data_IF_816943071671
#
_entry.id   IF_816943071671
#
_cell.length_a   1.000
_cell.length_b   1.000
_cell.length_c   1.000
_cell.angle_alpha   90.00
_cell.angle_beta   90.00
_cell.angle_gamma   90.00
#
_symmetry.space_group_name_H-M   'P 1'
#
loop_
_entity.id
_entity.type
_entity.pdbx_description
1 polymer ?
#
# COMPACT_ATOMS: atom_id res chain seq x y z
N UNK A 1 -0.84 -1.26 13.94
CA UNK A 1 -1.53 -1.65 12.49
C UNK A 1 -1.23 -3.38 12.84
N UNK A 2 -2.07 -3.88 11.39
CA UNK A 2 -2.22 -5.42 12.01
C UNK A 2 -1.59 -5.96 10.17
N UNK A 3 -0.46 -6.76 10.52
CA UNK A 3 0.27 -7.37 9.13
C UNK A 3 0.39 -8.77 8.99
N UNK A 4 -0.01 -9.93 8.18
CA UNK A 4 0.11 -10.93 8.17
C UNK A 4 1.65 -11.11 7.52
N UNK A 5 2.47 -11.75 8.56
CA UNK A 5 3.59 -11.79 8.72
C UNK A 5 3.93 -13.67 8.55
N UNK A 6 4.97 -13.84 7.67
CA UNK A 6 5.01 -15.81 8.08
C UNK A 6 3.71 -16.22 7.98
N UNK A 7 2.51 -15.78 7.20
CA UNK A 7 1.05 -16.72 7.59
C UNK A 7 0.34 -15.84 8.72
N UNK A 8 0.93 -15.44 10.04
CA UNK A 8 0.29 -15.15 10.85
C UNK A 8 -0.16 -13.41 10.74
N UNK A 9 -1.42 -13.29 11.22
CA UNK A 9 -1.60 -11.81 11.67
C UNK A 9 -0.67 -11.53 12.73
N UNK A 10 -0.36 -10.23 12.79
CA UNK A 10 0.45 -9.89 14.02
C UNK A 10 0.49 -8.54 13.96
N UNK A 11 0.07 -7.66 15.30
CA UNK A 11 0.56 -5.91 15.97
C UNK A 11 1.70 -5.85 15.55
N UNK A 12 1.59 -4.86 15.71
CA UNK A 12 3.03 -3.61 15.23
C UNK A 12 3.23 -2.75 16.14
N UNK A 13 3.66 -2.86 17.39
CA UNK A 13 3.93 -1.47 18.33
C UNK A 13 4.46 -0.13 17.67
N UNK A 14 4.09 0.87 17.40
CA UNK A 14 4.73 1.98 17.14
C UNK A 14 6.22 2.20 17.41
N UNK A 15 6.97 2.62 16.55
CA UNK A 15 8.48 2.88 16.96
C UNK A 15 8.88 3.52 18.05
N UNK A 16 7.76 4.75 18.39
CA UNK A 16 8.22 5.61 19.65
C UNK A 16 7.71 4.59 21.08
N UNK A 17 6.81 4.05 21.21
CA UNK A 17 6.44 2.97 22.41
C UNK A 17 7.79 1.93 21.91
N UNK A 18 7.90 1.29 21.08
CA UNK A 18 8.73 0.05 21.48
C UNK A 18 10.21 0.86 21.74
N UNK A 19 11.06 2.10 21.77
CA UNK A 19 12.02 2.68 22.13
C UNK A 19 11.90 3.06 23.04
N UNK A 20 10.82 3.76 23.77
CA UNK A 20 10.60 3.95 24.92
C UNK A 20 10.54 2.47 26.04
N UNK A 21 10.24 1.44 25.64
CA UNK A 21 9.86 0.41 26.25
C UNK A 21 11.85 -0.42 26.31
N UNK A 22 11.75 -0.08 25.63
CA UNK A 22 13.73 -0.69 25.59
C UNK A 22 14.79 0.36 25.86
N UNK A 23 14.47 1.68 26.08
CA UNK A 23 15.75 2.40 26.34
C UNK A 23 16.59 2.53 24.60
N UNK A 24 15.68 2.39 23.70
CA UNK A 24 16.65 2.79 22.46
C UNK A 24 16.87 4.32 22.27
N UNK A 25 17.70 4.55 21.36
CA UNK A 25 18.10 5.74 20.85
C UNK A 25 16.84 6.41 19.91
N UNK A 26 16.69 7.93 19.76
CA UNK A 26 15.85 8.11 18.39
C UNK A 26 16.14 7.64 16.89
N UNK A 27 17.65 7.45 17.06
CA UNK A 27 18.39 6.82 15.55
C UNK A 27 18.06 5.33 15.15
N UNK A 28 17.23 4.44 16.41
CA UNK A 28 16.84 3.34 15.87
C UNK A 28 15.70 3.47 15.22
N UNK A 29 15.84 3.44 13.85
CA UNK A 29 14.60 3.25 12.69
C UNK A 29 15.29 2.04 11.62
N UNK A 30 14.47 2.21 10.81
CA UNK A 30 14.15 0.98 9.73
C UNK A 30 15.37 1.47 8.82
N UNK A 31 15.89 3.05 8.69
CA UNK A 31 16.58 4.18 8.14
C UNK A 31 18.19 3.94 8.19
N UNK A 32 18.40 3.15 9.37
CA UNK A 32 19.66 2.82 10.39
C UNK A 32 20.20 1.35 9.67
N UNK A 33 19.01 0.23 9.41
CA UNK A 33 19.46 -0.88 8.48
C UNK A 33 19.46 -0.79 7.05
N UNK A 34 18.23 0.05 6.60
CA UNK A 34 17.82 -0.12 5.22
C UNK A 34 18.03 1.53 4.69
N UNK A 35 18.87 2.03 4.76
CA UNK A 35 18.51 3.74 4.54
C UNK A 35 17.85 3.44 3.07
N UNK A 36 17.41 4.45 2.61
CA UNK A 36 17.19 5.06 1.70
C UNK A 36 17.36 6.51 0.81
N UNK A 37 17.86 5.85 0.08
CA UNK A 37 18.69 7.59 -0.90
C UNK A 37 17.29 8.25 -1.59
N UNK A 38 17.00 9.39 -0.95
CA UNK A 38 15.87 9.99 -1.18
C UNK A 38 16.21 10.79 -2.54
N UNK A 39 17.68 10.70 -3.02
CA UNK A 39 18.04 11.98 -4.18
C UNK A 39 16.83 11.81 -5.63
N UNK A 40 16.41 12.92 -5.61
CA UNK A 40 15.86 12.60 -7.06
C UNK A 40 14.54 12.10 -7.12
N UNK A 41 14.13 11.51 -6.29
CA UNK A 41 12.90 11.24 -5.66
C UNK A 41 11.76 12.31 -5.98
N UNK A 42 10.65 11.98 -6.94
CA UNK A 42 9.09 12.75 -6.86
C UNK A 42 8.45 13.43 -5.47
N UNK A 43 8.17 14.28 -5.38
CA UNK A 43 7.49 14.91 -4.40
C UNK A 43 6.43 15.02 -4.11
N UNK A 44 5.00 14.79 -3.84
CA UNK A 44 3.34 14.81 -3.54
C UNK A 44 3.29 16.09 -3.16
N UNK A 45 3.99 16.90 -2.29
CA UNK A 45 4.01 18.36 -1.50
C UNK A 45 3.30 19.43 -2.47
N UNK A 46 3.97 19.95 -3.17
CA UNK A 46 3.50 20.82 -4.57
C UNK A 46 2.48 20.02 -5.96
N UNK A 47 2.35 18.79 -5.69
CA UNK A 47 1.25 18.26 -6.81
C UNK A 47 -0.08 17.76 -6.25
N UNK A 48 -0.74 18.72 -4.93
CA UNK A 48 -2.15 18.41 -4.92
C UNK A 48 -2.98 19.09 -5.50
N UNK A 49 -2.79 20.06 -6.50
CA UNK A 49 -3.59 20.34 -7.40
C UNK A 49 -3.58 19.19 -8.61
N UNK A 50 -2.96 19.12 -9.37
CA UNK A 50 -2.81 18.31 -10.55
C UNK A 50 -2.80 16.38 -10.07
N UNK A 51 -2.68 16.13 -8.80
CA UNK A 51 -3.57 14.75 -8.45
C UNK A 51 -4.83 14.68 -8.06
N UNK A 52 -5.31 16.18 -7.97
CA UNK A 52 -6.92 16.10 -7.74
C UNK A 52 -7.65 15.98 -8.97
N UNK A 53 -6.69 16.64 -9.97
CA UNK A 53 -7.28 16.33 -11.70
C UNK A 53 -7.21 15.15 -11.88
N UNK A 54 -6.25 14.07 -11.94
CA UNK A 54 -5.81 12.86 -11.74
C UNK A 54 -7.10 12.04 -11.32
N UNK A 55 -7.55 12.44 -10.05
CA UNK A 55 -8.76 11.98 -9.44
C UNK A 55 -9.96 12.00 -10.08
N UNK A 56 -10.03 13.57 -10.24
CA UNK A 56 -11.90 13.72 -11.25
C UNK A 56 -11.43 13.24 -12.46
N UNK A 57 -10.38 13.03 -13.13
CA UNK A 57 -10.43 12.51 -14.36
C UNK A 57 -11.07 10.84 -14.40
N UNK A 58 -10.08 10.20 -13.55
CA UNK A 58 -10.30 8.76 -13.56
C UNK A 58 -11.82 8.40 -12.89
N UNK A 59 -12.08 9.10 -12.15
CA UNK A 59 -14.24 9.34 -11.48
C UNK A 59 -14.83 9.54 -12.82
N UNK A 60 -14.54 10.53 -13.33
CA UNK A 60 -14.99 10.88 -15.07
C UNK A 60 -15.37 9.92 -16.09
N UNK A 61 -13.75 9.15 -16.00
CA UNK A 61 -13.94 7.44 -17.35
C UNK A 61 -14.90 6.56 -16.36
N UNK A 62 -15.18 6.45 -15.63
CA UNK A 62 -15.92 5.73 -15.14
C UNK A 62 -17.57 5.40 -15.28
N UNK A 63 -18.06 3.85 -15.80
CA UNK A 63 -19.36 4.60 -16.32
C UNK A 63 -20.09 4.45 -15.48
N UNK A 64 -21.37 4.87 -15.45
CA UNK A 64 -22.56 5.25 -14.80
C UNK A 64 -23.24 3.99 -14.50
N UNK A 65 -23.24 2.78 -15.79
CA UNK A 65 -23.92 1.33 -15.92
C UNK A 65 -22.89 0.69 -16.55
N UNK A 66 -22.45 -0.76 -15.99
CA UNK A 66 -21.78 -1.37 -16.42
C UNK A 66 -22.25 -3.05 -15.89
N UNK A 67 -22.58 -3.54 -16.76
CA UNK A 67 -22.98 -5.44 -16.04
C UNK A 67 -21.76 -5.73 -15.60
N UNK A 68 -21.80 -6.53 -14.49
CA UNK A 68 -20.52 -7.36 -13.88
C UNK A 68 -19.62 -7.67 -15.05
N UNK A 69 -19.72 -8.81 -15.84
CA UNK A 69 -18.91 -9.43 -17.01
C UNK A 69 -18.13 -8.17 -17.55
N UNK A 70 -18.91 -7.21 -17.70
CA UNK A 70 -17.92 -6.02 -18.91
C UNK A 70 -17.02 -5.52 -17.74
N UNK A 71 -17.02 -5.19 -16.64
CA UNK A 71 -15.31 -5.20 -15.56
C UNK A 71 -14.23 -5.57 -15.92
N UNK A 72 -14.53 -6.44 -16.29
CA UNK A 72 -13.14 -7.55 -17.23
C UNK A 72 -12.78 -6.80 -18.35
N UNK A 73 -13.51 -6.56 -18.95
CA UNK A 73 -13.06 -6.13 -20.24
C UNK A 73 -12.77 -4.39 -20.12
N UNK A 74 -13.26 -3.78 -19.29
CA UNK A 74 -13.12 -2.48 -18.93
C UNK A 74 -11.50 -1.83 -18.34
N UNK A 75 -11.41 -2.94 -17.15
CA UNK A 75 -10.11 -2.43 -16.21
C UNK A 75 -9.24 -2.34 -17.05
N UNK A 76 -8.28 -2.92 -18.58
CA UNK A 76 -7.07 -2.64 -18.99
C UNK A 76 -7.29 -1.19 -19.46
N UNK A 77 -8.67 -0.50 -19.42
CA UNK A 77 -8.40 0.69 -19.81
C UNK A 77 -8.96 1.42 -18.97
N UNK A 78 -9.21 1.36 -18.26
CA UNK A 78 -8.94 1.71 -16.34
C UNK A 78 -7.73 2.29 -16.04
N UNK A 79 -6.76 1.14 -16.11
CA UNK A 79 -5.78 1.53 -15.96
C UNK A 79 -4.64 1.95 -16.56
N UNK A 80 -5.10 1.90 -18.04
CA UNK A 80 -4.24 2.67 -19.34
C UNK A 80 -4.49 4.26 -19.09
N UNK A 81 -5.78 4.49 -18.83
CA UNK A 81 -6.35 5.96 -18.37
C UNK A 81 -5.16 6.44 -16.74
N UNK A 82 -5.37 5.63 -16.15
CA UNK A 82 -4.69 6.13 -15.20
C UNK A 82 -3.22 6.30 -15.13
N UNK A 83 -2.81 5.57 -15.91
CA UNK A 83 -0.98 5.50 -16.37
C UNK A 83 -0.93 6.85 -17.02
N UNK A 84 -1.93 7.27 -18.00
CA UNK A 84 -1.72 8.33 -18.85
C UNK A 84 -1.64 9.58 -18.32
N UNK A 85 -2.67 9.58 -17.10
CA UNK A 85 -3.02 10.46 -16.46
C UNK A 85 -1.82 11.21 -15.55
N UNK A 86 -1.31 9.64 -14.28
CA UNK A 86 -0.16 10.14 -13.89
C UNK A 86 1.21 10.56 -14.70
N UNK A 87 1.77 10.08 -16.35
CA UNK A 87 2.60 11.10 -17.12
C UNK A 87 2.05 12.26 -17.66
N UNK A 88 0.83 12.56 -18.27
CA UNK A 88 0.17 14.17 -18.13
C UNK A 88 1.55 15.01 -16.84
N UNK A 89 1.17 14.45 -15.12
CA UNK A 89 1.49 15.59 -14.10
C UNK A 89 2.68 14.76 -13.56
N UNK A 90 3.65 14.61 -14.48
CA UNK A 90 4.76 14.18 -14.06
C UNK A 90 5.87 14.88 -13.90
N UNK A 91 5.51 15.92 -15.14
CA UNK A 91 6.74 17.29 -14.79
C UNK A 91 6.32 17.88 -13.17
N UNK A 92 5.45 17.81 -12.44
CA UNK A 92 5.02 18.70 -11.47
C UNK A 92 5.32 17.36 -10.44
N UNK A 93 5.19 16.16 -10.68
CA UNK A 93 5.45 15.29 -9.26
C UNK A 93 6.91 14.95 -9.08
N UNK A 94 7.31 14.15 -10.79
CA UNK A 94 8.65 13.70 -10.51
C UNK A 94 9.06 12.82 -10.40
N UNK A 95 7.56 11.25 -10.70
CA UNK A 95 7.94 9.96 -10.71
C UNK A 95 9.33 9.55 -11.76
N UNK A 96 10.13 8.53 -11.37
CA UNK A 96 10.87 7.97 -12.26
C UNK A 96 9.54 7.19 -13.15
N UNK A 97 10.29 6.13 -13.94
CA UNK A 97 9.01 5.57 -14.95
C UNK A 97 8.69 4.14 -14.44
N UNK A 98 9.71 3.69 -13.64
CA UNK A 98 9.54 2.40 -12.91
C UNK A 98 8.44 2.63 -11.38
N UNK A 99 7.98 4.02 -10.84
CA UNK A 99 7.21 3.94 -10.02
C UNK A 99 6.18 4.64 -10.32
N UNK A 100 5.77 5.41 -11.91
CA UNK A 100 4.38 5.20 -11.88
C UNK A 100 4.11 4.04 -12.10
N UNK A 101 4.74 2.96 -12.92
CA UNK A 101 4.94 1.38 -13.29
C UNK A 101 4.16 0.57 -12.08
N UNK A 102 4.70 1.14 -10.81
CA UNK A 102 4.46 0.61 -8.89
C UNK A 102 2.52 0.74 -9.13
N UNK A 103 2.93 2.12 -9.05
CA UNK A 103 1.26 3.14 -9.16
C UNK A 103 0.25 2.30 -9.74
N UNK A 104 0.48 2.17 -11.13
CA UNK A 104 -0.42 2.19 -11.78
C UNK A 104 -0.92 0.04 -11.91
N UNK A 105 0.53 -0.41 -11.43
CA UNK A 105 0.25 -1.97 -11.27
C UNK A 105 -0.65 -2.01 -9.96
N UNK A 106 -0.31 -1.06 -8.96
CA UNK A 106 -1.08 -1.20 -7.53
C UNK A 106 -2.37 -1.15 -7.64
N UNK A 107 -3.16 0.27 -8.45
CA UNK A 107 -4.30 0.55 -8.97
C UNK A 107 -5.10 -0.75 -9.62
N UNK A 108 -4.51 -1.28 -10.60
CA UNK A 108 -5.06 -2.01 -11.64
C UNK A 108 -5.30 -3.46 -10.56
N UNK A 109 -4.49 -4.04 -9.59
CA UNK A 109 -4.57 -4.97 -8.79
C UNK A 109 -5.79 -4.85 -7.88
N UNK A 110 -5.99 -4.01 -7.35
CA UNK A 110 -7.32 -3.70 -6.30
C UNK A 110 -8.15 -3.71 -7.22
N UNK A 111 -8.70 -2.61 -7.89
CA UNK A 111 -9.82 -2.69 -8.83
C UNK A 111 -10.09 -4.11 -9.17
N UNK A 112 -9.34 -4.90 -10.02
CA UNK A 112 -9.24 -6.33 -10.52
C UNK A 112 -9.83 -7.31 -9.02
N UNK A 113 -8.80 -7.37 -7.89
CA UNK A 113 -9.12 -7.88 -7.02
C UNK A 113 -10.65 -7.65 -6.19
N UNK A 114 -11.44 -6.69 -6.19
CA UNK A 114 -12.35 -5.47 -6.02
C UNK A 114 -13.19 -6.94 -7.08
N UNK A 115 -13.22 -6.76 -8.54
CA UNK A 115 -14.32 -7.07 -9.39
C UNK A 115 -14.71 -8.68 -8.99
N UNK A 116 -13.15 -9.31 -8.74
CA UNK A 116 -13.06 -10.70 -8.87
C UNK A 116 -13.70 -11.12 -7.01
N UNK A 117 -13.48 -10.04 -6.08
CA UNK A 117 -14.43 -10.58 -4.57
C UNK A 117 -16.05 -10.24 -5.16
N UNK A 118 -16.44 -9.03 -5.68
CA UNK A 118 -17.53 -8.78 -6.29
C UNK A 118 -18.32 -9.97 -6.54
N UNK A 119 -17.74 -10.74 -7.87
CA UNK A 119 -18.27 -12.14 -8.60
C UNK A 119 -18.51 -13.11 -7.89
N UNK A 120 -17.17 -13.52 -6.95
CA UNK A 120 -17.54 -14.47 -6.09
C UNK A 120 -19.11 -14.19 -5.09
N UNK A 121 -19.12 -13.26 -4.57
CA UNK A 121 -20.43 -12.46 -3.53
C UNK A 121 -21.33 -12.66 -4.40
N UNK A 122 -21.53 -12.54 -5.33
CA UNK A 122 -22.85 -12.86 -6.48
C UNK A 122 -23.05 -13.74 -6.26
N UNK A 123 -22.57 -14.50 -7.23
CA UNK A 123 -22.08 -16.07 -7.38
C UNK A 123 -22.78 -16.70 -6.09
N UNK A 124 -22.17 -16.91 -4.87
CA UNK A 124 -22.59 -17.56 -3.65
C UNK A 124 -23.77 -16.68 -3.37
N UNK A 125 -23.70 -15.61 -3.09
CA UNK A 125 -24.78 -15.02 -2.41
C UNK A 125 -25.56 -13.87 -3.05
N UNK A 126 -26.19 -14.16 -3.76
CA UNK A 126 -26.66 -13.05 -4.87
C UNK A 126 -27.42 -11.78 -4.32
N UNK A 127 -27.75 -12.08 -2.49
CA UNK A 127 -28.54 -11.12 -1.66
C UNK A 127 -27.49 -10.23 -0.94
N UNK A 128 -26.33 -10.28 -1.18
CA UNK A 128 -25.48 -10.26 -0.04
C UNK A 128 -24.55 -8.71 -0.36
N UNK A 129 -24.65 -8.20 0.98
CA UNK A 129 -24.12 -6.47 0.16
C UNK A 129 -22.64 -6.91 -0.70
N UNK A 130 -21.95 -5.76 -1.44
CA UNK A 130 -21.16 -6.21 -2.16
C UNK A 130 -19.98 -6.17 -1.34
N UNK A 131 -18.14 -6.58 -1.51
CA UNK A 131 -17.48 -6.43 -0.70
C UNK A 131 -16.75 -5.14 0.47
N UNK A 132 -16.09 -4.89 1.02
CA UNK A 132 -16.10 -3.58 1.52
C UNK A 132 -14.68 -3.46 1.16
N UNK A 133 -14.33 -2.56 0.57
CA UNK A 133 -13.39 -2.05 0.03
C UNK A 133 -12.40 -2.12 1.32
N UNK A 134 -12.45 -1.57 2.42
CA UNK A 134 -11.36 -1.82 3.49
C UNK A 134 -10.72 -3.26 3.68
N UNK A 135 -11.76 -4.35 3.15
CA UNK A 135 -11.61 -6.19 3.13
C UNK A 135 -10.55 -6.39 1.83
N UNK A 136 -10.86 -5.80 0.97
CA UNK A 136 -10.48 -5.83 -0.59
C UNK A 136 -8.38 -5.57 -0.12
N UNK A 137 -8.69 -4.39 -0.18
CA UNK A 137 -7.36 -3.54 0.29
C UNK A 137 -6.30 -4.00 1.45
N UNK A 138 -7.13 -4.18 2.42
CA UNK A 138 -5.98 -5.30 3.44
C UNK A 138 -5.83 -6.60 3.07
N UNK A 139 -6.17 -7.41 2.41
CA UNK A 139 -6.27 -8.49 2.04
C UNK A 139 -5.10 -8.00 1.03
N UNK A 140 -5.12 -7.14 -0.04
CA UNK A 140 -4.42 -6.86 -1.08
C UNK A 140 -2.98 -6.77 -0.39
N UNK A 141 -2.94 -5.51 0.20
CA UNK A 141 -2.13 -4.76 1.26
C UNK A 141 -0.87 -6.04 2.04
N UNK A 142 -1.91 -7.08 2.53
CA UNK A 142 -1.27 -8.20 3.41
C UNK A 142 -0.47 -9.24 2.73
N UNK A 143 -0.94 -9.50 1.49
CA UNK A 143 -0.42 -10.25 0.05
C UNK A 143 0.74 -9.76 -0.16
N UNK A 144 0.67 -8.55 -0.52
CA UNK A 144 2.48 -7.95 -0.52
C UNK A 144 2.98 -7.91 0.24
N UNK A 145 3.37 -8.17 1.87
CA UNK A 145 3.70 -8.60 2.75
C UNK A 145 5.19 -9.33 2.61
N UNK A 146 6.64 -8.26 2.27
CA UNK A 146 7.86 -9.35 2.54
C UNK A 146 8.62 -8.99 3.63
N UNK A 147 9.22 -9.90 3.93
CA UNK A 147 10.77 -9.92 5.13
C UNK A 147 11.71 -9.74 4.52
N UNK A 148 12.37 -8.99 4.60
CA UNK A 148 13.83 -9.16 4.29
C UNK A 148 14.90 -10.52 4.82
N UNK A 149 15.19 -11.07 3.92
CA UNK A 149 15.98 -12.12 3.75
C UNK A 149 17.41 -11.34 4.48
N UNK A 150 17.97 -10.70 4.90
CA UNK A 150 19.07 -9.86 5.36
C UNK A 150 18.41 -9.63 7.06
N UNK A 151 19.58 -10.16 7.79
CA UNK A 151 19.11 -10.29 9.48
C UNK A 151 20.52 -9.13 10.15
N UNK A 152 19.90 -8.39 10.48
CA UNK A 152 21.58 -7.36 10.60
C UNK A 152 21.12 -7.35 12.01
N UNK A 153 22.58 -7.35 12.79
CA UNK A 153 22.66 -7.62 14.28
C UNK A 153 22.86 -6.41 14.52
N UNK A 154 22.34 -5.81 16.07
CA UNK A 154 22.04 -4.69 16.27
C UNK A 154 22.76 -4.85 18.17
N UNK A 155 23.68 -4.12 17.99
CA UNK A 155 24.11 -3.99 20.10
C UNK A 155 23.51 -3.53 20.77
N UNK A 156 22.89 -3.92 21.71
CA UNK A 156 22.61 -2.95 22.86
C UNK A 156 22.52 -3.55 24.15
N UNK A 157 22.97 -2.73 25.36
CA UNK A 157 23.01 -3.24 26.86
C UNK A 157 23.70 -4.28 26.77
N UNK A 158 24.69 -4.70 25.94
CA UNK A 158 25.49 -6.13 26.11
C UNK A 158 25.21 -7.27 25.43
N UNK A 159 24.40 -7.03 24.71
CA UNK A 159 22.82 -7.83 23.85
C UNK A 159 23.30 -7.29 22.60
N UNK A 160 23.19 -9.01 21.77
CA UNK A 160 22.97 -8.79 19.90
C UNK A 160 21.50 -9.21 19.76
N UNK A 161 20.72 -8.36 19.14
CA UNK A 161 19.79 -8.38 18.95
C UNK A 161 19.57 -8.77 16.93
N UNK A 162 19.14 -9.52 16.73
CA UNK A 162 18.45 -9.99 15.22
C UNK A 162 17.14 -8.56 14.38
N UNK A 163 17.41 -7.87 13.98
CA UNK A 163 16.47 -6.84 12.82
C UNK A 163 16.23 -7.51 11.83
N UNK A 164 15.22 -7.44 11.17
CA UNK A 164 14.62 -7.81 9.74
C UNK A 164 13.91 -6.94 9.38
N UNK A 165 13.80 -6.27 8.16
CA UNK A 165 13.27 -4.99 7.39
C UNK A 165 11.68 -5.74 7.11
N UNK A 166 10.09 -5.30 7.11
CA UNK A 166 9.02 -5.58 6.91
C UNK A 166 8.40 -4.29 5.85
N UNK A 167 8.15 -5.10 4.65
CA UNK A 167 7.72 -4.18 3.44
C UNK A 167 6.59 -4.66 3.32
N UNK A 168 5.93 -3.82 2.12
CA UNK A 168 4.76 -3.85 1.79
C UNK A 168 4.58 -3.27 0.43
N UNK A 169 3.63 -3.25 -0.12
CA UNK A 169 3.59 -2.38 -1.32
C UNK A 169 4.41 -1.26 -1.58
N UNK A 170 3.46 -0.16 -0.79
CA UNK A 170 3.81 0.93 -0.65
C UNK A 170 5.47 1.26 0.62
N UNK A 171 6.21 0.52 0.39
CA UNK A 171 7.65 0.60 1.36
C UNK A 171 7.47 -0.33 2.32
N UNK A 172 8.79 0.11 2.94
CA UNK A 172 8.88 -0.10 4.19
C UNK A 172 8.32 0.36 5.36
N UNK A 173 8.02 -0.55 6.18
CA UNK A 173 6.89 -0.05 7.07
C UNK A 173 7.23 -0.21 8.36
N UNK A 174 7.91 -0.98 8.94
CA UNK A 174 8.59 -1.32 9.85
C UNK A 174 9.59 -2.40 10.01
N UNK A 175 9.82 -3.20 10.91
CA UNK A 175 10.75 -4.29 11.10
C UNK A 175 10.72 -5.26 12.27
N UNK A 176 10.94 -6.76 12.25
CA UNK A 176 10.93 -7.67 13.04
C UNK A 176 12.26 -7.37 13.89
N UNK A 177 12.31 -7.12 15.13
CA UNK A 177 13.31 -7.13 16.32
C UNK A 177 13.36 -8.30 17.35
N UNK A 178 14.52 -9.78 17.28
CA UNK A 178 14.62 -10.62 17.77
C UNK A 178 15.59 -10.18 18.70
N UNK A 179 15.03 -10.31 20.20
CA UNK A 179 15.45 -9.98 21.81
C UNK A 179 15.68 -11.61 22.33
N UNK A 180 16.90 -12.45 22.14
CA UNK A 180 16.74 -13.50 22.81
C UNK A 180 15.84 -14.39 21.64
N UNK A 181 15.06 -15.06 22.54
CA UNK A 181 13.81 -16.02 21.89
C UNK A 181 12.69 -15.23 21.88
N UNK A 182 12.62 -13.33 21.88
CA UNK A 182 11.47 -12.81 21.81
C UNK A 182 11.13 -12.11 20.47
N UNK A 183 9.95 -12.05 19.71
CA UNK A 183 10.31 -11.28 18.54
C UNK A 183 9.11 -10.32 18.63
N UNK A 184 9.81 -9.13 18.30
CA UNK A 184 8.72 -8.07 18.43
C UNK A 184 8.45 -7.21 16.84
N UNK A 185 7.13 -6.93 16.58
CA UNK A 185 7.29 -6.53 15.52
C UNK A 185 6.84 -4.94 15.39
N UNK A 186 7.76 -4.03 14.96
CA UNK A 186 8.09 -2.65 15.38
C UNK A 186 7.46 -1.57 13.85
N UNK A 187 6.22 -1.02 14.41
CA UNK A 187 5.89 -0.80 12.83
C UNK A 187 7.11 1.13 12.77
N UNK A 188 6.92 1.32 11.52
CA UNK A 188 7.98 2.12 11.52
C UNK A 188 7.99 3.24 10.12
N UNK A 189 7.13 4.26 10.33
CA UNK A 189 6.36 4.79 8.48
C UNK A 189 7.27 5.66 8.59
N UNK A 190 8.29 5.59 8.93
CA UNK A 190 9.32 6.99 8.24
C UNK A 190 9.74 7.06 6.72
N UNK A 191 9.88 5.80 6.56
CA UNK A 191 10.28 5.66 4.76
C UNK A 191 8.80 4.85 3.97
N UNK A 192 7.55 5.22 4.35
CA UNK A 192 6.76 4.94 4.02
C UNK A 192 6.23 5.90 2.43
N UNK A 193 5.53 5.15 1.63
CA UNK A 193 5.37 5.97 0.33
C UNK A 193 4.62 6.93 0.81
N UNK A 194 4.67 8.38 0.29
CA UNK A 194 3.86 9.06 0.68
C UNK A 194 2.76 9.54 -0.56
N UNK A 195 2.54 8.47 -1.47
CA UNK A 195 1.58 8.30 -2.36
C UNK A 195 0.43 7.64 -1.95
N UNK A 196 0.44 6.34 -0.74
CA UNK A 196 -0.21 5.71 -0.10
C UNK A 196 -1.88 6.29 0.63
N UNK A 197 -1.47 7.64 1.12
CA UNK A 197 -3.05 8.34 1.29
C UNK A 197 -3.93 8.44 0.07
N UNK A 198 -3.02 8.72 -0.70
CA UNK A 198 -3.54 9.19 -1.70
C UNK A 198 -4.45 8.49 -3.38
N UNK A 199 -3.37 6.79 -3.01
CA UNK A 199 -4.18 5.84 -3.62
C UNK A 199 -5.41 5.18 -3.12
N UNK A 200 -5.02 5.35 -1.70
CA UNK A 200 -6.00 4.46 -0.86
C UNK A 200 -7.46 5.75 -0.86
N UNK A 201 -7.44 6.49 -0.94
CA UNK A 201 -8.62 7.22 -1.24
C UNK A 201 -8.97 7.22 -2.83
N UNK A 202 -8.33 7.29 -3.77
CA UNK A 202 -8.64 7.24 -4.98
C UNK A 202 -9.48 5.87 -5.11
N UNK A 203 -8.73 5.05 -4.61
CA UNK A 203 -9.18 3.24 -4.83
C UNK A 203 -10.57 3.38 -4.59
N UNK A 204 -10.73 3.80 -2.91
CA UNK A 204 -11.93 4.06 -1.92
C UNK A 204 -13.26 4.02 -3.00
N UNK A 205 -13.24 5.53 -3.69
CA UNK A 205 -13.98 6.19 -4.44
C UNK A 205 -14.27 5.44 -5.94
N UNK A 206 -13.14 5.05 -6.84
CA UNK A 206 -13.37 4.41 -7.83
C UNK A 206 -14.14 2.71 -7.46
N UNK A 207 -13.74 2.12 -6.51
CA UNK A 207 -14.79 1.02 -5.85
C UNK A 207 -15.87 0.90 -5.48
N UNK A 208 -16.30 2.53 -4.62
CA UNK A 208 -17.88 3.00 -4.14
C UNK A 208 -18.47 2.90 -5.72
N UNK A 209 -18.02 4.00 -6.56
CA UNK A 209 -18.61 3.61 -8.19
C UNK A 209 -18.94 2.63 -9.18
N UNK A 210 -17.36 1.86 -8.33
CA UNK A 210 -17.70 0.37 -9.56
C UNK A 210 -19.12 -0.60 -9.18
N UNK A 211 -19.07 -0.31 -7.49
CA UNK A 211 -20.18 -1.01 -6.84
C UNK A 211 -21.52 -0.41 -7.20
N UNK A 212 -21.24 0.53 -7.25
CA UNK A 212 -23.15 1.47 -7.61
C UNK A 212 -23.36 1.45 -9.26
N UNK A 213 -22.28 1.06 -9.97
CA UNK A 213 -22.57 0.74 -11.09
C UNK A 213 -22.89 -0.55 -12.26
N UNK A 214 -22.42 -1.28 -10.92
CA UNK A 214 -22.93 -2.44 -11.45
C UNK A 214 -24.23 -2.84 -11.39
N UNK A 215 -24.92 -3.78 -12.81
CA UNK A 215 -26.04 -4.18 -13.27
C UNK A 215 -25.88 -5.28 -13.28
#
# INVERSE_FOLDING_TARGET
>A
MRLKVEGSEREFTPIREFRAAFGLPPTFCVNTFEPKDFSGLGSLERAGESLNEVRRAILAFLPERMPLQGWFHFMPALSRHFETQLYQINDQVGLRPMEIGFAVSGFADICQAYVYALVRVRTAEPDAPPPSFEGVYYSWLNDSVRVSALNYAYEHQDQVWGVRIVTYAYGRVGMIVQVGEHRHYVMDTALACPAEGFMMHLLREVIARIAAATV
#
